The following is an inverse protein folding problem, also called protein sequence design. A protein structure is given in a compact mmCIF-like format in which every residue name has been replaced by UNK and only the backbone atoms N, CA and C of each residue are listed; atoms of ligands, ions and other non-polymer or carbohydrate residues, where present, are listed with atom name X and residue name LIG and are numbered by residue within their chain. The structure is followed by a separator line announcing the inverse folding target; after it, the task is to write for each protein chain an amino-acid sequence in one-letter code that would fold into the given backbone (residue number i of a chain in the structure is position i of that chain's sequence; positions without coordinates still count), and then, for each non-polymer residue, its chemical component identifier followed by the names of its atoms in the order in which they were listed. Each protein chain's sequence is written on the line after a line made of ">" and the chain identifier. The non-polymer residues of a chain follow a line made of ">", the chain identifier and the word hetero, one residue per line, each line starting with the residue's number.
data_IF_398302672844
#
_entry.id   IF_398302672844
#
_cell.length_a   1.000
_cell.length_b   1.000
_cell.length_c   1.000
_cell.angle_alpha   90.00
_cell.angle_beta   90.00
_cell.angle_gamma   90.00
#
_symmetry.space_group_name_H-M   'P 1'
#
loop_
_entity.id
_entity.type
_entity.pdbx_description
1 polymer ?
#
# COMPACT_ATOMS: atom_id res chain seq x y z
N UNK A 1 19.29 -14.19 33.76
CA UNK A 1 20.21 -13.98 33.17
C UNK A 1 19.49 -13.16 31.55
N UNK A 2 20.03 -11.65 31.22
CA UNK A 2 19.33 -11.36 30.11
C UNK A 2 19.22 -12.62 29.15
N UNK A 3 18.16 -12.93 28.54
CA UNK A 3 18.28 -13.91 27.47
C UNK A 3 18.99 -13.42 26.27
N UNK A 4 20.18 -14.15 25.66
CA UNK A 4 20.77 -14.01 24.64
C UNK A 4 20.07 -13.67 23.11
N UNK A 5 19.83 -12.49 22.81
CA UNK A 5 19.41 -12.11 21.83
C UNK A 5 19.53 -13.36 20.48
N UNK A 6 18.16 -13.95 19.83
CA UNK A 6 18.26 -15.19 19.09
C UNK A 6 18.98 -14.37 17.44
N UNK A 7 20.06 -15.27 17.17
CA UNK A 7 20.28 -15.48 16.00
C UNK A 7 19.75 -15.58 14.77
N UNK A 8 20.30 -15.78 13.46
CA UNK A 8 19.60 -16.18 12.14
C UNK A 8 19.54 -17.40 12.14
N UNK A 9 20.75 -18.32 12.86
CA UNK A 9 20.35 -19.66 13.05
C UNK A 9 19.56 -20.27 13.89
N UNK A 10 18.84 -19.32 14.62
CA UNK A 10 18.16 -19.77 16.05
C UNK A 10 16.91 -19.15 15.30
N UNK A 11 16.10 -17.95 14.58
CA UNK A 11 15.25 -18.38 13.83
C UNK A 11 14.92 -19.24 12.65
N UNK A 12 15.95 -19.42 11.91
CA UNK A 12 15.76 -20.58 10.99
C UNK A 12 15.53 -22.20 11.82
N UNK A 13 15.77 -22.08 12.88
CA UNK A 13 15.17 -23.37 13.50
C UNK A 13 13.74 -23.13 13.63
N UNK A 14 13.75 -22.05 14.16
CA UNK A 14 12.17 -22.04 14.49
C UNK A 14 10.96 -21.70 13.65
N UNK A 15 11.34 -21.10 12.44
CA UNK A 15 11.00 -21.19 10.77
C UNK A 15 10.69 -22.30 10.54
N UNK A 16 11.61 -22.84 10.48
CA UNK A 16 11.55 -24.58 9.61
C UNK A 16 10.41 -25.44 10.42
N UNK A 17 10.74 -25.17 12.15
CA UNK A 17 9.26 -25.72 13.34
C UNK A 17 8.60 -24.96 13.54
N UNK A 18 8.00 -23.83 12.39
CA UNK A 18 6.58 -23.25 12.39
C UNK A 18 5.57 -24.13 12.04
N UNK A 19 4.56 -24.08 12.79
CA UNK A 19 3.00 -24.22 12.20
C UNK A 19 2.08 -24.13 11.20
N UNK A 20 2.56 -23.20 11.11
CA UNK A 20 2.14 -22.21 10.07
C UNK A 20 0.69 -22.63 9.04
N UNK A 21 1.24 -24.22 8.62
CA UNK A 21 0.30 -24.87 7.44
C UNK A 21 -0.98 -25.45 8.06
N UNK A 22 -1.29 -25.85 9.23
CA UNK A 22 -2.47 -25.72 9.64
C UNK A 22 -3.66 -24.89 9.43
N UNK A 23 -3.09 -23.80 9.08
CA UNK A 23 -4.56 -22.69 8.39
C UNK A 23 -3.90 -22.04 7.49
N UNK A 24 -2.25 -21.79 7.16
CA UNK A 24 -1.90 -21.03 6.25
C UNK A 24 -2.21 -21.81 4.74
N UNK A 25 -2.20 -21.27 3.99
CA UNK A 25 -1.36 -22.45 2.50
C UNK A 25 -0.19 -21.80 2.00
N UNK A 26 0.91 -22.32 1.41
CA UNK A 26 1.95 -21.99 0.25
C UNK A 26 1.08 -21.84 -0.64
N UNK A 27 1.20 -20.06 -0.61
CA UNK A 27 0.86 -19.16 -1.24
C UNK A 27 1.49 -18.72 -3.22
N UNK A 28 1.08 -18.29 -3.75
CA UNK A 28 1.39 -18.51 -5.32
C UNK A 28 2.55 -17.64 -5.45
N UNK A 29 3.98 -17.66 -6.22
CA UNK A 29 4.89 -17.20 -6.70
C UNK A 29 4.85 -16.86 -7.57
N UNK A 30 4.04 -15.64 -8.63
CA UNK A 30 3.57 -15.27 -9.61
C UNK A 30 4.31 -14.78 -10.67
N UNK A 31 4.71 -14.47 -11.96
CA UNK A 31 5.46 -13.60 -12.59
C UNK A 31 4.54 -12.52 -12.44
N UNK A 32 5.13 -11.30 -12.39
CA UNK A 32 4.29 -10.40 -12.87
C UNK A 32 4.72 -9.41 -14.40
N UNK A 33 4.24 -10.12 -15.68
CA UNK A 33 4.62 -10.21 -16.82
C UNK A 33 4.64 -9.00 -17.64
N UNK A 34 3.85 -8.16 -17.63
CA UNK A 34 3.49 -6.68 -18.06
C UNK A 34 4.33 -6.04 -17.24
N UNK A 35 4.85 -5.60 -15.83
CA UNK A 35 5.45 -5.41 -15.25
C UNK A 35 6.93 -5.12 -15.30
N UNK A 36 7.77 -6.87 -15.74
CA UNK A 36 8.88 -7.09 -15.54
C UNK A 36 9.50 -6.45 -16.92
N UNK A 37 8.28 -6.70 -18.14
CA UNK A 37 8.99 -6.50 -19.82
C UNK A 37 8.16 -4.79 -19.55
N UNK A 38 7.68 -3.92 -18.74
CA UNK A 38 7.96 -2.38 -18.64
C UNK A 38 9.44 -2.18 -18.22
N UNK A 39 9.27 -2.82 -17.17
CA UNK A 39 10.80 -2.38 -15.84
C UNK A 39 12.38 -2.83 -16.17
N UNK A 40 11.98 -4.09 -17.64
CA UNK A 40 13.26 -4.35 -18.38
C UNK A 40 13.97 -5.69 -16.97
N UNK A 41 13.60 -6.16 -16.01
CA UNK A 41 13.53 -7.34 -14.84
C UNK A 41 12.58 -7.93 -14.72
N UNK A 42 12.68 -9.08 -13.92
CA UNK A 42 11.75 -10.33 -13.68
C UNK A 42 11.33 -9.65 -12.49
N UNK A 43 9.70 -9.21 -12.49
CA UNK A 43 9.21 -9.57 -10.81
C UNK A 43 8.52 -10.77 -10.56
N UNK A 44 8.58 -11.49 -9.40
CA UNK A 44 7.73 -12.20 -8.81
C UNK A 44 6.73 -11.57 -7.34
N UNK A 45 5.90 -11.85 -7.77
CA UNK A 45 4.70 -11.90 -6.82
C UNK A 45 4.76 -12.92 -5.78
N UNK A 46 4.86 -12.58 -4.58
CA UNK A 46 4.32 -13.84 -3.87
C UNK A 46 3.23 -13.27 -3.09
N UNK A 47 1.95 -14.47 -3.38
CA UNK A 47 0.77 -13.68 -3.03
C UNK A 47 0.03 -14.17 -1.94
N UNK A 48 0.78 -13.39 -1.05
CA UNK A 48 0.05 -13.64 0.43
C UNK A 48 -1.42 -13.21 0.64
N UNK A 49 -2.20 -12.38 -0.30
CA UNK A 49 -3.03 -11.87 -0.36
C UNK A 49 -4.27 -13.11 -0.33
N UNK A 50 -3.40 -13.96 -1.65
CA UNK A 50 -4.48 -15.03 -0.98
C UNK A 50 -4.89 -16.39 -0.24
N UNK A 51 -4.57 -16.24 1.18
CA UNK A 51 -4.91 -16.57 2.25
C UNK A 51 -6.33 -16.36 2.93
N UNK A 52 -6.39 -17.84 3.18
CA UNK A 52 -7.90 -17.67 4.36
C UNK A 52 -8.68 -16.39 4.82
N UNK A 53 -7.76 -15.22 5.28
CA UNK A 53 -8.01 -14.09 5.81
C UNK A 53 -7.48 -13.03 4.92
N UNK A 54 -7.12 -13.24 4.04
CA UNK A 54 -6.70 -12.39 2.60
C UNK A 54 -5.53 -11.30 3.08
N UNK A 55 -4.31 -12.03 4.17
CA UNK A 55 -3.04 -11.58 4.35
C UNK A 55 -2.12 -12.07 4.49
N UNK A 56 -1.08 -12.17 4.79
CA UNK A 56 -0.34 -13.06 5.66
C UNK A 56 -0.10 -13.19 7.65
N UNK A 57 -1.09 -12.55 8.13
CA UNK A 57 -1.20 -12.14 9.55
C UNK A 57 -1.39 -13.42 10.07
N UNK A 58 -2.37 -14.23 9.43
CA UNK A 58 -2.61 -15.76 10.13
C UNK A 58 -1.22 -16.82 10.64
N UNK A 59 -0.64 -16.03 9.73
CA UNK A 59 1.32 -17.35 10.07
C UNK A 59 2.02 -17.46 11.38
N UNK A 60 2.42 -16.12 11.78
CA UNK A 60 2.89 -15.66 13.11
C UNK A 60 2.00 -15.46 14.07
N UNK A 61 0.51 -15.44 13.94
CA UNK A 61 -0.25 -15.15 14.63
C UNK A 61 -0.56 -16.78 15.23
N UNK A 62 -1.02 -17.64 14.25
CA UNK A 62 -1.19 -19.47 14.45
C UNK A 62 -0.18 -19.73 15.47
N UNK A 63 1.46 -19.56 14.28
CA UNK A 63 2.61 -20.27 14.98
C UNK A 63 2.78 -19.65 16.34
N UNK A 64 2.74 -18.69 16.91
CA UNK A 64 2.28 -17.99 18.47
C UNK A 64 1.61 -18.81 18.92
N UNK A 65 0.25 -19.03 18.78
CA UNK A 65 -0.64 -19.42 19.41
C UNK A 65 -0.67 -21.26 19.59
N UNK A 66 -0.21 -21.95 18.47
CA UNK A 66 0.03 -23.35 17.84
C UNK A 66 1.61 -23.24 19.33
N UNK A 67 2.29 -22.50 19.95
CA UNK A 67 3.15 -22.85 20.69
C UNK A 67 3.00 -22.93 22.29
N UNK A 68 1.58 -21.71 22.46
CA UNK A 68 1.02 -22.16 23.84
C UNK A 68 0.71 -22.96 24.61
N UNK A 69 1.14 -23.14 25.80
CA UNK A 69 0.62 -24.37 26.33
C UNK A 69 -0.72 -24.88 26.87
N UNK A 70 -0.88 -25.73 26.74
CA UNK A 70 -2.62 -26.43 26.66
C UNK A 70 -3.68 -25.37 28.36
N UNK A 71 -2.82 -24.82 28.92
CA UNK A 71 -3.26 -24.78 30.21
C UNK A 71 -3.35 -22.60 29.86
N UNK A 72 -2.16 -22.17 29.05
CA UNK A 72 -2.46 -20.67 28.53
C UNK A 72 -3.52 -20.77 27.50
N UNK A 73 -3.90 -21.91 26.33
CA UNK A 73 -5.09 -22.33 25.32
C UNK A 73 -6.43 -22.40 26.07
N UNK A 74 -6.03 -22.91 27.14
CA UNK A 74 -7.63 -23.14 27.97
C UNK A 74 -8.16 -21.53 28.90
N UNK A 75 -7.32 -20.80 28.58
CA UNK A 75 -7.95 -19.65 29.45
C UNK A 75 -8.09 -18.54 28.30
N UNK A 76 -7.25 -18.56 27.54
CA UNK A 76 -7.71 -17.97 26.39
C UNK A 76 -6.93 -16.83 25.84
N UNK A 77 -7.06 -16.17 24.65
CA UNK A 77 -5.79 -15.13 23.91
C UNK A 77 -6.26 -13.88 24.00
N UNK A 78 -5.73 -13.03 23.93
CA UNK A 78 -6.27 -11.73 23.87
C UNK A 78 -5.69 -10.90 22.36
N UNK A 79 -5.83 -9.81 22.12
CA UNK A 79 -5.07 -8.84 21.03
C UNK A 79 -5.50 -7.78 20.83
N UNK A 80 -4.97 -6.48 20.51
CA UNK A 80 -5.75 -4.90 19.83
C UNK A 80 -5.71 -5.13 18.62
N UNK A 81 -6.43 -5.14 17.79
CA UNK A 81 -6.36 -5.07 16.08
C UNK A 81 -8.20 -4.95 15.96
N UNK A 82 -8.04 -3.78 14.96
CA UNK A 82 -9.38 -3.25 13.84
C UNK A 82 -9.05 -4.48 12.49
N UNK A 83 -8.11 -5.05 12.11
CA UNK A 83 -7.92 -5.25 10.49
C UNK A 83 -6.95 -6.91 10.55
N UNK A 84 -6.21 -6.92 9.97
CA UNK A 84 -5.91 -8.09 9.11
C UNK A 84 -4.79 -8.63 10.55
N UNK A 85 -4.27 -8.31 11.93
CA UNK A 85 -4.24 -9.16 12.53
C UNK A 85 -5.10 -9.93 13.36
N UNK A 86 -6.20 -9.32 13.60
CA UNK A 86 -7.40 -9.64 14.07
C UNK A 86 -8.11 -10.84 13.69
N UNK A 87 -7.82 -10.71 12.32
CA UNK A 87 -8.57 -12.15 11.37
C UNK A 87 -7.62 -12.90 11.79
N UNK A 88 -6.27 -13.24 11.57
CA UNK A 88 -5.32 -14.14 12.33
C UNK A 88 -5.54 -14.80 13.22
N UNK A 89 -5.69 -13.81 14.40
CA UNK A 89 -5.80 -14.49 15.37
C UNK A 89 -6.94 -15.31 15.59
N UNK A 90 -8.39 -14.74 15.45
CA UNK A 90 -9.73 -15.14 15.17
C UNK A 90 -9.54 -16.50 14.70
N UNK A 91 -9.09 -16.68 13.51
CA UNK A 91 -9.04 -17.81 13.01
C UNK A 91 -8.22 -19.32 13.74
N UNK A 92 -6.99 -18.45 14.21
CA UNK A 92 -6.00 -19.08 14.57
C UNK A 92 -6.82 -19.86 15.76
N UNK A 93 -7.45 -18.99 16.63
CA UNK A 93 -8.22 -19.53 17.90
C UNK A 93 -9.52 -20.43 17.30
N UNK A 94 -9.97 -20.30 16.30
CA UNK A 94 -10.62 -21.26 15.59
C UNK A 94 -10.77 -22.51 15.46
N UNK A 95 -8.86 -22.51 15.05
CA UNK A 95 -8.52 -23.85 14.75
C UNK A 95 -8.34 -24.71 15.53
N UNK A 96 -7.71 -24.16 16.85
CA UNK A 96 -7.08 -24.54 18.50
C UNK A 96 -8.00 -24.89 19.13
N UNK A 97 -9.32 -24.37 19.04
CA UNK A 97 -10.38 -24.41 19.97
C UNK A 97 -10.15 -23.80 21.17
N UNK A 98 -9.65 -22.50 21.33
CA UNK A 98 -9.26 -21.47 22.44
C UNK A 98 -10.03 -20.06 22.42
N UNK A 99 -10.50 -19.39 23.25
CA UNK A 99 -10.95 -18.59 23.58
C UNK A 99 -10.09 -17.17 22.75
N UNK A 100 -10.70 -16.42 21.93
CA UNK A 100 -10.13 -14.78 21.34
C UNK A 100 -10.89 -13.83 21.76
N UNK A 101 -10.36 -13.16 21.90
CA UNK A 101 -10.59 -11.75 22.96
C UNK A 101 -10.03 -10.74 21.91
N UNK A 102 -10.73 -9.98 20.63
CA UNK A 102 -9.93 -9.11 20.58
C UNK A 102 -10.78 -7.67 20.46
N UNK A 103 -9.91 -6.56 21.09
CA UNK A 103 -10.22 -5.17 21.19
C UNK A 103 -10.13 -4.51 20.06
N UNK A 104 -11.08 -3.72 19.89
CA UNK A 104 -10.85 -2.96 18.94
C UNK A 104 -11.51 -0.91 19.04
N UNK A 105 -11.40 -0.46 18.54
CA UNK A 105 -12.06 0.71 18.77
C UNK A 105 -13.32 1.00 18.42
N UNK A 106 -14.28 2.03 19.26
CA UNK A 106 -15.73 1.77 18.90
C UNK A 106 -16.02 2.49 17.52
N UNK A 107 -14.77 3.09 17.30
CA UNK A 107 -15.03 3.60 15.72
C UNK A 107 -14.53 2.58 15.04
N UNK A 108 -14.76 1.52 15.07
CA UNK A 108 -14.12 0.22 14.21
C UNK A 108 -15.33 0.37 13.10
N UNK A 109 -15.32 0.06 11.45
CA UNK A 109 -16.10 -0.03 10.77
C UNK A 109 -16.74 -1.69 11.24
N UNK A 110 -18.26 -1.20 11.13
CA UNK A 110 -19.19 -2.62 11.10
C UNK A 110 -18.65 -3.95 10.44
N UNK A 111 -18.19 -3.87 9.23
CA UNK A 111 -17.68 -4.70 8.09
C UNK A 111 -16.21 -5.66 8.76
N UNK A 112 -15.55 -4.71 9.57
CA UNK A 112 -14.47 -5.56 10.28
C UNK A 112 -14.58 -5.93 11.40
N UNK A 113 -15.50 -5.61 12.06
CA UNK A 113 -16.15 -5.85 13.83
C UNK A 113 -16.39 -7.62 13.17
N UNK A 114 -17.77 -7.55 12.04
CA UNK A 114 -18.02 -8.55 11.52
C UNK A 114 -17.02 -9.90 11.12
N UNK A 115 -16.22 -9.48 10.44
CA UNK A 115 -15.38 -10.31 9.36
C UNK A 115 -14.29 -11.21 11.14
N UNK A 116 -14.35 -10.32 12.04
CA UNK A 116 -13.47 -11.12 13.06
C UNK A 116 -14.86 -11.84 13.38
N UNK A 117 -15.99 -11.51 14.29
CA UNK A 117 -16.79 -12.39 14.52
C UNK A 117 -17.39 -13.76 13.42
N UNK A 118 -17.17 -13.99 12.92
CA UNK A 118 -18.00 -15.21 11.40
C UNK A 118 -16.75 -15.74 11.93
N UNK A 119 -15.57 -15.56 12.14
CA UNK A 119 -13.96 -16.02 12.21
C UNK A 119 -14.41 -16.67 13.81
N UNK A 120 -15.00 -16.45 14.96
CA UNK A 120 -15.44 -16.57 15.83
C UNK A 120 -14.78 -15.88 16.88
N UNK A 121 -14.02 -14.96 16.17
CA UNK A 121 -13.24 -13.72 17.57
C UNK A 121 -14.54 -13.25 18.55
N UNK A 122 -14.54 -12.95 19.49
CA UNK A 122 -14.69 -12.36 21.46
C UNK A 122 -14.58 -10.63 20.53
N UNK A 123 -15.39 -10.28 19.76
CA UNK A 123 -14.80 -8.16 19.42
C UNK A 123 -15.48 -8.06 21.05
N UNK A 124 -15.03 -6.76 21.60
CA UNK A 124 -14.66 -6.22 22.86
C UNK A 124 -14.36 -4.57 22.18
N UNK A 125 -15.41 -4.11 22.11
CA UNK A 125 -15.02 -2.35 21.58
C UNK A 125 -15.02 -1.42 23.01
N UNK A 126 -13.86 -1.09 22.55
CA UNK A 126 -12.83 -0.08 23.50
C UNK A 126 -12.03 1.24 22.75
N UNK A 127 -12.61 1.94 24.00
CA UNK A 127 -12.16 3.61 23.31
C UNK A 127 -11.84 4.36 21.75
N UNK A 128 -11.90 5.33 21.54
CA UNK A 128 -11.57 6.07 20.73
C UNK A 128 -10.97 5.75 19.55
N UNK A 129 -9.57 5.49 19.80
CA UNK A 129 -7.97 5.08 19.20
C UNK A 129 -7.75 4.11 19.24
N UNK A 130 -6.83 2.94 18.74
CA UNK A 130 -6.26 2.05 18.64
C UNK A 130 -5.38 2.09 19.80
N UNK A 131 -4.85 3.22 20.34
CA UNK A 131 -3.67 3.30 21.62
C UNK A 131 -4.87 2.62 22.93
N UNK A 132 -6.18 3.38 22.60
CA UNK A 132 -7.25 2.84 23.77
C UNK A 132 -7.30 1.81 24.26
N UNK A 133 -7.87 1.30 22.72
CA UNK A 133 -8.17 -0.28 22.86
C UNK A 133 -6.54 -1.33 23.40
N UNK A 134 -5.46 -0.94 22.57
CA UNK A 134 -3.98 -1.67 22.89
C UNK A 134 -4.30 -1.50 25.00
N UNK A 135 -4.19 -0.18 25.19
CA UNK A 135 -3.98 -0.16 26.80
C UNK A 135 -5.51 -0.88 27.58
N UNK A 136 -6.48 -1.04 27.20
CA UNK A 136 -7.57 -1.90 27.24
C UNK A 136 -7.21 -3.55 27.19
N UNK A 137 -6.99 -3.54 26.65
CA UNK A 137 -6.38 -4.90 26.19
C UNK A 137 -5.40 -5.63 27.02
N UNK A 138 -4.61 -4.75 27.57
CA UNK A 138 -3.49 -5.19 28.26
C UNK A 138 -4.17 -5.08 29.85
N UNK A 139 -4.84 -4.36 30.24
CA UNK A 139 -5.89 -4.27 31.23
C UNK A 139 -6.56 -5.60 31.44
N UNK A 140 -7.04 -6.15 30.45
CA UNK A 140 -7.81 -7.03 30.11
C UNK A 140 -6.88 -8.27 30.48
N UNK A 141 -5.69 -8.85 29.44
CA UNK A 141 -4.62 -9.57 29.77
C UNK A 141 -4.83 -10.06 30.76
N UNK A 142 -4.05 -9.32 31.81
CA UNK A 142 -3.94 -9.14 33.35
C UNK A 142 -5.11 -9.72 34.11
N UNK A 143 -6.50 -9.29 33.99
CA UNK A 143 -7.59 -9.23 34.76
C UNK A 143 -7.94 -11.07 34.63
N UNK A 144 -8.05 -11.44 33.54
CA UNK A 144 -8.60 -12.12 33.25
C UNK A 144 -7.80 -13.34 32.71
N UNK A 145 -6.15 -13.11 32.76
CA UNK A 145 -4.80 -14.02 33.00
C UNK A 145 -4.80 -14.79 31.56
N UNK A 146 -5.44 -13.61 30.39
CA UNK A 146 -4.84 -13.98 28.87
C UNK A 146 -3.53 -13.98 28.75
N UNK A 147 -3.38 -14.56 27.33
CA UNK A 147 -1.92 -14.60 26.94
C UNK A 147 -2.27 -13.19 25.62
N UNK A 148 -1.69 -12.77 25.39
CA UNK A 148 -1.45 -11.39 24.45
C UNK A 148 -0.59 -12.21 23.14
N UNK A 149 -1.60 -12.28 22.44
CA UNK A 149 -0.95 -12.37 20.75
C UNK A 149 -0.31 -10.85 20.06
N UNK A 150 0.97 -11.13 20.07
CA UNK A 150 1.87 -9.47 19.54
C UNK A 150 1.69 -9.50 17.67
N UNK A 151 1.27 -8.31 17.34
CA UNK A 151 0.68 -7.85 16.07
C UNK A 151 2.47 -8.60 15.50
N UNK A 152 3.72 -8.45 15.92
CA UNK A 152 4.79 -8.80 15.44
C UNK A 152 5.60 -8.99 15.94
N UNK A 153 5.92 -8.02 16.99
CA UNK A 153 6.94 -8.22 17.89
C UNK A 153 7.01 -9.17 19.08
N UNK A 154 7.41 -10.18 18.49
CA UNK A 154 7.38 -11.46 19.36
C UNK A 154 8.19 -12.85 18.57
N UNK A 155 9.09 -13.68 18.83
CA UNK A 155 10.32 -14.54 17.89
C UNK A 155 9.12 -15.62 17.28
N UNK A 156 8.23 -15.79 17.75
CA UNK A 156 6.93 -17.14 17.34
C UNK A 156 6.35 -16.45 16.43
N UNK A 157 6.14 -15.40 16.64
CA UNK A 157 5.68 -14.43 15.26
C UNK A 157 6.31 -13.87 14.36
N UNK A 158 7.43 -13.68 13.98
CA UNK A 158 8.17 -13.55 13.63
C UNK A 158 8.95 -14.98 13.00
N UNK A 159 9.03 -15.87 13.42
CA UNK A 159 9.50 -17.13 12.83
C UNK A 159 8.26 -17.85 11.73
N UNK A 160 6.97 -17.25 12.21
CA UNK A 160 5.63 -17.97 11.29
C UNK A 160 5.75 -16.82 10.50
N UNK A 161 6.30 -15.60 10.21
CA UNK A 161 6.46 -15.16 8.98
C UNK A 161 7.32 -15.64 8.01
N UNK A 162 8.65 -15.70 8.53
CA UNK A 162 9.80 -16.04 7.97
C UNK A 162 9.41 -17.73 7.22
N UNK A 163 8.42 -17.99 7.26
CA UNK A 163 7.89 -19.08 6.69
C UNK A 163 7.46 -18.48 4.94
N UNK A 164 7.06 -17.71 4.96
CA UNK A 164 6.79 -16.97 3.48
C UNK A 164 8.37 -16.86 2.55
N UNK A 165 9.58 -16.67 3.54
CA UNK A 165 11.06 -16.57 2.55
C UNK A 165 10.88 -18.37 2.41
N UNK A 166 11.16 -18.82 3.44
CA UNK A 166 11.16 -20.07 3.07
C UNK A 166 10.34 -20.59 1.58
N UNK A 167 9.36 -20.53 1.72
CA UNK A 167 8.21 -21.31 0.49
C UNK A 167 9.03 -20.04 -0.79
N UNK A 168 9.55 -19.01 -0.73
CA UNK A 168 10.11 -17.86 -2.03
C UNK A 168 11.00 -18.82 -2.50
N UNK A 169 12.35 -19.08 -1.59
CA UNK A 169 13.27 -19.84 -1.93
C UNK A 169 13.06 -21.22 -1.98
N UNK A 170 11.87 -21.63 -1.99
CA UNK A 170 11.30 -23.50 -2.06
C UNK A 170 11.03 -23.12 -4.11
N UNK A 171 10.25 -21.96 -3.98
CA UNK A 171 9.40 -21.86 -5.08
C UNK A 171 10.81 -21.12 -6.06
N UNK A 172 11.11 -20.64 -6.23
CA UNK A 172 12.30 -19.82 -6.94
C UNK A 172 13.95 -20.39 -6.72
N UNK A 173 14.36 -21.30 -7.21
CA UNK A 173 15.83 -22.07 -7.40
C UNK A 173 16.75 -21.30 -8.07
N UNK A 174 16.31 -19.85 -8.74
CA UNK A 174 17.02 -19.14 -9.72
C UNK A 174 17.87 -18.36 -9.00
N UNK A 175 18.76 -17.17 -9.82
CA UNK A 175 19.22 -16.14 -9.62
C UNK A 175 18.07 -14.78 -9.18
N UNK A 176 18.10 -14.65 -8.01
CA UNK A 176 16.95 -14.11 -6.98
C UNK A 176 17.87 -12.54 -6.29
N UNK A 177 17.86 -11.18 -6.67
CA UNK A 177 18.68 -9.85 -6.81
C UNK A 177 18.30 -9.42 -5.71
N UNK A 178 16.70 -9.42 -5.51
CA UNK A 178 16.46 -8.76 -4.05
C UNK A 178 14.74 -9.17 -3.67
N UNK A 179 14.23 -9.29 -2.44
CA UNK A 179 12.83 -9.31 -1.98
C UNK A 179 12.71 -7.90 -1.40
N UNK A 180 11.52 -7.33 -1.74
CA UNK A 180 11.03 -6.44 -1.07
C UNK A 180 10.02 -6.37 -0.73
N UNK A 181 9.72 -5.72 0.66
CA UNK A 181 8.91 -6.45 2.24
C UNK A 181 8.43 -5.10 2.76
N UNK A 182 7.24 -5.16 2.66
CA UNK A 182 6.20 -3.71 3.38
C UNK A 182 7.01 -3.97 4.98
N UNK A 183 6.91 -2.66 5.38
CA UNK A 183 7.15 -2.58 6.73
C UNK A 183 6.04 -1.71 7.44
N UNK A 184 5.09 -1.92 8.55
CA UNK A 184 4.48 -1.71 9.59
C UNK A 184 5.93 -1.92 10.92
N UNK A 185 5.06 -2.87 11.47
CA UNK A 185 6.20 -2.91 12.93
C UNK A 185 7.48 -3.60 12.73
N UNK A 186 7.18 -5.02 11.59
CA UNK A 186 8.91 -4.87 11.49
C UNK A 186 8.18 -6.36 11.55
N UNK A 187 7.46 -7.04 11.99
CA UNK A 187 7.05 -8.99 12.38
C UNK A 187 7.55 -9.60 10.83
N UNK A 188 7.19 -9.10 9.62
CA UNK A 188 7.24 -9.63 8.53
C UNK A 188 8.89 -9.64 7.43
N UNK A 189 9.27 -8.63 7.72
CA UNK A 189 11.02 -7.85 7.49
C UNK A 189 11.91 -8.89 8.01
N UNK A 190 11.23 -9.27 9.43
CA UNK A 190 12.68 -9.61 10.08
C UNK A 190 12.46 -10.96 10.30
N UNK A 191 11.21 -11.88 9.80
CA UNK A 191 10.97 -13.06 9.60
C UNK A 191 12.45 -13.21 8.34
N UNK A 192 11.56 -12.56 7.29
CA UNK A 192 11.98 -12.41 6.03
C UNK A 192 13.88 -12.66 6.14
N UNK A 193 13.71 -11.68 6.62
CA UNK A 193 15.21 -11.25 6.61
C UNK A 193 16.43 -12.32 7.46
N UNK A 194 15.69 -12.94 8.54
CA UNK A 194 16.22 -14.02 9.17
C UNK A 194 16.46 -15.25 8.55
N UNK A 195 15.28 -15.62 7.48
CA UNK A 195 15.79 -16.68 6.84
C UNK A 195 16.54 -16.19 5.76
N UNK A 196 16.30 -15.67 4.66
CA UNK A 196 17.14 -15.16 3.95
C UNK A 196 18.38 -15.22 4.28
N UNK A 197 18.66 -14.55 5.17
CA UNK A 197 20.09 -14.02 5.42
C UNK A 197 20.94 -15.55 5.76
N UNK A 198 20.53 -16.15 6.60
CA UNK A 198 20.89 -17.46 6.83
C UNK A 198 20.94 -18.57 5.73
N UNK A 199 20.30 -18.38 4.50
CA UNK A 199 20.37 -19.34 3.83
C UNK A 199 20.95 -19.27 2.42
N UNK A 200 20.71 -17.90 1.92
CA UNK A 200 20.86 -17.52 0.64
C UNK A 200 21.44 -15.53 1.12
N UNK A 201 22.78 -15.44 2.11
CA UNK A 201 22.75 -14.24 2.07
C UNK A 201 23.31 -13.18 1.23
N UNK A 202 23.48 -13.95 0.05
CA UNK A 202 23.40 -12.85 -1.35
C UNK A 202 22.30 -12.34 -1.62
N UNK A 203 21.38 -12.20 -1.59
CA UNK A 203 19.97 -11.80 -1.60
C UNK A 203 19.74 -10.86 -0.77
N UNK A 204 19.38 -9.58 -1.79
CA UNK A 204 18.82 -7.93 -0.90
C UNK A 204 17.80 -8.09 -0.07
N UNK A 205 17.63 -8.08 0.92
CA UNK A 205 16.33 -8.06 1.42
C UNK A 205 15.90 -5.93 2.14
N UNK A 206 14.74 -5.66 1.00
CA UNK A 206 14.89 -4.44 0.94
C UNK A 206 13.28 -4.18 1.80
N UNK A 207 13.60 -3.11 2.86
CA UNK A 207 12.50 -2.78 3.41
C UNK A 207 11.69 -1.90 2.67
N UNK A 208 10.46 -1.64 2.67
CA UNK A 208 9.10 -0.98 2.27
C UNK A 208 8.35 -0.15 3.47
N UNK A 209 8.63 1.18 3.39
CA UNK A 209 7.16 2.11 3.33
C UNK A 209 6.66 3.41 3.42
N UNK A 210 5.58 3.72 3.40
CA UNK A 210 5.41 4.72 3.14
C UNK A 210 5.70 6.04 4.17
N UNK A 211 5.86 7.01 2.99
CA UNK A 211 6.66 8.54 4.19
C UNK A 211 6.08 8.80 4.42
N UNK A 212 4.87 8.72 5.03
CA UNK A 212 4.52 9.59 6.40
C UNK A 212 3.99 8.29 7.12
N UNK A 213 4.68 7.00 7.11
CA UNK A 213 5.04 5.79 8.15
C UNK A 213 6.10 5.07 8.36
N UNK A 214 7.05 5.98 7.75
CA UNK A 214 8.58 5.51 8.20
C UNK A 214 9.06 5.19 9.16
N UNK A 215 8.71 4.54 10.53
CA UNK A 215 8.96 4.44 11.80
C UNK A 215 10.18 3.61 11.66
N UNK A 216 10.49 2.55 10.91
CA UNK A 216 11.50 1.60 11.46
C UNK A 216 13.48 2.57 10.59
N UNK A 217 13.15 2.82 9.19
CA UNK A 217 13.48 3.78 8.84
C UNK A 217 14.32 4.58 9.50
N UNK A 218 13.39 5.56 9.95
CA UNK A 218 14.07 6.56 10.97
C UNK A 218 14.66 5.87 12.54
N UNK A 219 13.84 4.72 12.76
CA UNK A 219 14.51 4.01 13.93
C UNK A 219 15.65 3.33 13.63
N UNK A 220 16.36 2.94 12.29
CA UNK A 220 17.43 2.35 12.15
C UNK A 220 18.25 3.61 11.56
N UNK A 221 18.16 4.74 11.07
CA UNK A 221 18.65 6.03 11.17
C UNK A 221 19.45 6.28 12.37
N UNK A 222 18.36 6.69 13.48
CA UNK A 222 18.96 7.02 14.67
C UNK A 222 19.49 5.92 15.69
N UNK A 223 19.80 5.11 15.39
CA UNK A 223 19.91 4.25 15.78
C UNK A 223 19.81 3.55 17.04
N UNK A 224 18.30 4.03 17.16
CA UNK A 224 17.06 3.97 18.67
C UNK A 224 15.66 4.13 18.01
N UNK A 225 14.82 3.39 18.61
CA UNK A 225 13.57 3.42 18.32
C UNK A 225 12.70 4.89 18.57
N UNK A 226 12.19 5.27 17.35
CA UNK A 226 11.74 6.70 17.66
C UNK A 226 10.17 6.56 17.28
N UNK A 227 9.42 7.19 18.10
CA UNK A 227 8.14 7.40 18.09
C UNK A 227 7.69 8.84 17.41
N UNK A 228 7.21 8.31 16.65
CA UNK A 228 6.72 8.91 14.85
C UNK A 228 5.29 9.52 15.67
N UNK A 229 4.78 11.48 15.48
CA UNK A 229 4.22 12.21 16.11
C UNK A 229 2.93 11.80 15.27
N UNK A 230 2.88 11.53 14.00
CA UNK A 230 1.69 10.65 13.23
C UNK A 230 1.83 10.27 12.46
N UNK A 231 1.14 8.96 11.79
CA UNK A 231 1.26 8.46 10.70
C UNK A 231 -0.07 8.63 9.81
N UNK A 232 0.51 8.36 8.57
CA UNK A 232 -1.04 8.61 7.47
C UNK A 232 -1.17 7.20 7.38
N UNK A 233 -2.87 6.95 7.30
CA UNK A 233 -4.21 6.15 7.25
C UNK A 233 -3.98 5.24 5.60
N UNK A 234 -3.24 5.94 4.88
CA UNK A 234 -3.66 5.36 3.84
C UNK A 234 -3.59 4.11 3.77
N UNK A 235 -2.27 3.50 3.48
CA UNK A 235 -1.88 2.22 4.33
C UNK A 235 -2.22 1.75 5.86
N UNK A 236 -3.27 1.65 6.07
CA UNK A 236 -3.72 1.30 7.75
C UNK A 236 -2.85 0.14 8.40
N UNK A 237 -2.73 -1.44 7.41
CA UNK A 237 -1.38 -2.15 8.03
C UNK A 237 -0.15 -1.95 8.33
N UNK A 238 0.42 -0.60 7.74
CA UNK A 238 1.62 -0.52 7.76
C UNK A 238 1.76 0.82 8.96
N UNK A 239 0.35 1.89 9.32
CA UNK A 239 0.46 2.79 10.03
C UNK A 239 1.02 2.54 11.51
N UNK A 240 2.61 2.35 11.63
CA UNK A 240 2.99 2.00 13.39
C UNK A 240 3.85 3.26 13.68
N UNK A 241 3.56 3.81 14.76
CA UNK A 241 4.08 4.58 15.30
C UNK A 241 5.58 4.70 15.71
N UNK A 242 5.46 3.18 16.99
CA UNK A 242 6.65 2.52 17.52
C UNK A 242 6.80 1.17 16.98
N UNK A 243 7.90 0.81 16.67
CA UNK A 243 8.37 -0.31 15.88
C UNK A 243 8.67 -1.36 16.56
N UNK A 244 8.80 -2.55 17.06
CA UNK A 244 9.18 -3.59 17.47
C UNK A 244 10.75 -3.50 18.25
N UNK A 245 10.95 -3.90 19.18
CA UNK A 245 12.60 -4.06 19.90
C UNK A 245 12.76 -4.79 19.39
N UNK A 246 12.49 -6.31 18.92
CA UNK A 246 13.31 -7.48 18.72
C UNK A 246 13.48 -7.56 16.92
N UNK A 247 12.19 -6.45 16.38
CA UNK A 247 12.15 -6.63 15.01
C UNK A 247 13.05 -5.20 14.68
N UNK A 248 13.21 -4.07 15.13
CA UNK A 248 14.18 -3.35 15.27
C UNK A 248 15.58 -3.59 15.06
N UNK A 249 15.99 -4.22 16.18
CA UNK A 249 17.20 -4.65 16.25
C UNK A 249 17.67 -5.77 15.38
N UNK A 250 16.54 -6.89 14.57
CA UNK A 250 16.57 -7.34 13.32
C UNK A 250 16.90 -6.39 12.42
N UNK A 251 16.09 -5.56 12.48
CA UNK A 251 15.85 -5.18 11.00
C UNK A 251 17.49 -3.68 10.61
N UNK A 252 17.90 -3.72 11.51
CA UNK A 252 18.91 -2.77 11.80
C UNK A 252 20.49 -3.67 11.66
N UNK A 253 20.56 -5.01 11.48
CA UNK A 253 21.04 -6.54 11.45
C UNK A 253 21.28 -6.73 9.78
N UNK A 254 20.05 -7.05 9.73
CA UNK A 254 19.82 -7.58 8.71
C UNK A 254 19.03 -7.10 7.20
N UNK A 255 18.57 -6.06 7.24
CA UNK A 255 18.32 -5.31 6.53
C UNK A 255 19.21 -4.39 5.41
N UNK A 256 19.15 -5.07 4.29
CA UNK A 256 19.61 -4.33 3.34
C UNK A 256 20.05 -2.61 3.03
N UNK A 257 18.80 -2.07 2.75
CA UNK A 257 18.16 -1.08 2.50
C UNK A 257 16.83 -0.66 2.87
N UNK A 258 16.36 0.78 3.08
CA UNK A 258 14.90 1.08 3.07
C UNK A 258 14.84 1.96 1.95
N UNK A 259 13.69 1.79 1.66
CA UNK A 259 12.79 2.69 0.59
C UNK A 259 11.41 2.97 1.34
N UNK A 260 11.21 4.84 1.45
CA UNK A 260 9.98 5.18 1.00
C UNK A 260 9.74 5.76 -0.05
N UNK A 261 7.90 5.00 0.23
CA UNK A 261 7.24 5.53 -1.55
C UNK A 261 5.76 6.31 -0.61
N UNK A 262 5.52 7.17 -1.23
CA UNK A 262 4.47 7.74 -1.59
C UNK A 262 2.72 7.44 -1.81
N UNK A 263 1.82 7.45 -1.69
CA UNK A 263 0.46 7.09 -1.88
C UNK A 263 0.37 6.89 -3.44
N UNK A 264 0.81 7.96 -4.34
CA UNK A 264 0.41 7.89 -5.28
C UNK A 264 1.48 6.76 -6.22
N UNK A 265 2.95 6.36 -5.57
CA UNK A 265 3.26 5.13 -6.16
C UNK A 265 2.47 4.29 -5.84
N UNK A 266 2.30 4.04 -4.42
CA UNK A 266 1.85 2.47 -3.95
C UNK A 266 -0.28 2.77 -4.83
N UNK A 267 -0.85 3.66 -5.26
CA UNK A 267 -1.78 3.63 -5.93
C UNK A 267 -1.17 3.26 -7.47
N UNK A 268 -0.28 3.76 -8.33
CA UNK A 268 0.54 2.79 -9.59
C UNK A 268 0.32 1.55 -9.11
N UNK A 269 1.22 1.35 -8.15
CA UNK A 269 1.45 0.10 -7.75
C UNK A 269 0.37 -0.81 -7.77
N UNK A 270 -0.89 -0.81 -6.96
CA UNK A 270 -2.54 -1.42 -7.04
C UNK A 270 -2.41 -2.09 -8.49
N UNK A 271 -2.53 -0.50 -9.30
CA UNK A 271 -2.73 -0.65 -10.46
C UNK A 271 -1.61 -2.57 -11.74
N UNK A 272 -0.83 -1.58 -11.33
CA UNK A 272 0.33 -2.73 -11.71
C UNK A 272 -0.02 -4.04 -11.66
N UNK A 273 -0.47 -4.45 -10.17
CA UNK A 273 -0.96 -5.86 -9.84
C UNK A 273 -2.25 -6.32 -10.09
N UNK A 274 -3.06 -5.20 -10.48
CA UNK A 274 -4.27 -5.59 -11.10
C UNK A 274 -4.21 -5.85 -13.00
N UNK A 275 -3.41 -5.14 -13.43
CA UNK A 275 -3.10 -5.33 -14.60
C UNK A 275 -2.24 -6.70 -14.78
N UNK A 276 -1.51 -6.97 -14.34
CA UNK A 276 -0.72 -8.71 -14.55
C UNK A 276 -1.67 -9.67 -13.51
N UNK A 277 -2.16 -9.57 -12.76
CA UNK A 277 -3.14 -10.75 -11.86
C UNK A 277 -4.86 -10.47 -12.01
N UNK A 278 -5.30 -9.54 -12.14
CA UNK A 278 -6.71 -8.91 -12.02
C UNK A 278 -7.23 -9.00 -11.05
N UNK A 279 -6.42 -9.12 -9.80
CA UNK A 279 -6.50 -9.24 -8.51
C UNK A 279 -6.40 -7.50 -7.90
N UNK A 280 -7.20 -7.28 -7.01
CA UNK A 280 -6.95 -6.19 -6.38
C UNK A 280 -6.16 -6.52 -4.56
N UNK A 281 -5.27 -5.61 -4.45
CA UNK A 281 -4.27 -5.67 -3.10
C UNK A 281 -5.03 -4.64 -2.40
N UNK A 282 -4.56 -3.90 -1.02
CA UNK A 282 -4.46 -3.05 -0.20
C UNK A 282 -3.47 -2.78 -0.61
N UNK A 283 -3.32 -1.34 -0.29
CA UNK A 283 -2.09 -0.29 -0.01
C UNK A 283 -0.52 -0.70 0.40
N UNK A 284 -0.77 -1.68 1.25
CA UNK A 284 0.25 -2.37 2.02
C UNK A 284 0.46 -3.30 1.36
N UNK A 285 -0.34 -4.18 0.57
CA UNK A 285 -0.03 -5.37 -0.09
C UNK A 285 0.49 -4.61 -1.30
N UNK A 286 0.51 -3.23 -1.88
CA UNK A 286 1.11 -2.95 -3.24
C UNK A 286 2.61 -2.08 -3.24
N UNK A 287 2.88 -2.19 -1.59
CA UNK A 287 4.31 -0.93 -1.26
C UNK A 287 5.53 -1.69 -1.81
N UNK A 288 5.46 -2.90 -1.93
CA UNK A 288 6.73 -3.63 -2.38
C UNK A 288 6.74 -3.92 -3.78
N UNK A 289 5.85 -3.66 -5.02
CA UNK A 289 5.37 -3.43 -5.96
C UNK A 289 5.81 -2.07 -6.60
N UNK A 290 5.69 -0.98 -5.89
CA UNK A 290 5.94 0.71 -6.06
C UNK A 290 7.22 0.66 -5.52
N UNK A 291 7.94 -0.05 -4.43
CA UNK A 291 9.52 0.48 -4.01
C UNK A 291 10.12 -0.55 -5.71
N UNK A 292 10.12 -1.21 -6.11
CA UNK A 292 10.67 -2.19 -7.15
C UNK A 292 10.94 -0.88 -8.44
N UNK A 293 9.75 -0.64 -8.56
CA UNK A 293 9.54 1.04 -9.86
C UNK A 293 10.36 1.51 -9.72
N UNK A 294 10.79 2.40 -8.01
CA UNK A 294 11.89 3.38 -7.55
C UNK A 294 12.94 2.75 -7.62
N UNK A 295 13.23 1.88 -7.14
CA UNK A 295 14.78 0.91 -7.06
C UNK A 295 15.14 0.80 -8.70
N UNK A 296 14.04 0.44 -9.59
CA UNK A 296 14.91 0.16 -10.63
C UNK A 296 15.29 1.51 -11.16
N UNK A 297 14.17 2.85 -11.05
CA UNK A 297 14.63 4.16 -11.77
C UNK A 297 15.83 4.54 -11.42
N UNK A 298 16.04 4.24 -10.06
CA UNK A 298 17.39 5.05 -9.56
C UNK A 298 18.36 4.23 -9.66
N UNK A 299 18.69 3.34 -9.90
CA UNK A 299 19.70 2.29 -9.66
C UNK A 299 19.55 1.40 -11.25
N UNK A 300 18.75 2.06 -12.13
CA UNK A 300 19.47 1.67 -13.52
C UNK A 300 19.29 0.17 -13.81
N UNK A 301 18.64 -0.66 -13.14
CA UNK A 301 19.25 -2.05 -12.60
C UNK A 301 17.78 -2.70 -13.93
N UNK A 302 18.98 -3.72 -14.73
CA UNK A 302 18.66 -5.06 -15.61
C UNK A 302 18.64 -5.86 -16.06
N UNK A 303 17.69 -6.99 -15.95
CA UNK A 303 17.83 -8.34 -16.10
C UNK A 303 18.08 -9.18 -14.65
N UNK A 304 17.81 -8.22 -13.98
CA UNK A 304 17.68 -8.60 -12.13
C UNK A 304 16.83 -9.26 -12.40
N UNK A 305 16.16 -10.23 -11.02
CA UNK A 305 15.42 -10.25 -10.67
C UNK A 305 14.25 -10.26 -8.76
N UNK A 306 13.86 -10.25 -8.70
CA UNK A 306 12.99 -9.17 -7.56
C UNK A 306 11.79 -9.89 -7.42
N UNK A 307 11.69 -10.07 -5.92
CA UNK A 307 10.35 -10.75 -4.90
C UNK A 307 9.62 -9.73 -4.43
N UNK A 308 8.50 -9.29 -4.41
CA UNK A 308 7.78 -8.22 -3.99
C UNK A 308 6.58 -9.31 -3.08
N UNK A 309 6.31 -9.04 -1.69
CA UNK A 309 5.15 -9.82 -1.10
C UNK A 309 4.23 -8.63 -1.20
N UNK A 310 3.09 -9.57 -1.70
CA UNK A 310 1.74 -8.72 -1.99
C UNK A 310 1.07 -8.87 -0.15
N UNK A 311 1.36 -8.43 0.62
CA UNK A 311 0.82 -8.81 2.00
C UNK A 311 -0.43 -8.64 2.61
N UNK A 312 -1.07 -8.15 1.89
CA UNK A 312 -2.68 -8.17 1.98
C UNK A 312 -3.52 -7.82 0.96
N UNK A 313 -5.05 -7.87 0.95
CA UNK A 313 -6.16 -7.51 0.04
C UNK A 313 -6.88 -6.78 0.73
N UNK A 314 -7.63 -6.72 2.22
CA UNK A 314 -8.49 -6.35 2.94
C UNK A 314 -8.31 -4.80 2.87
N UNK A 315 -8.98 -4.54 1.89
CA UNK A 315 -9.58 -3.42 1.42
C UNK A 315 -11.17 -2.70 0.94
N UNK A 316 -12.06 -1.33 1.64
CA UNK A 316 -13.27 -0.99 1.44
C UNK A 316 -13.14 -1.02 -0.09
N UNK A 317 -13.95 -1.34 -1.07
CA UNK A 317 -14.29 -0.95 -2.30
C UNK A 317 -14.39 -0.03 -2.65
N UNK A 318 -14.81 0.72 -2.18
CA UNK A 318 -15.11 2.43 -1.90
C UNK A 318 -13.41 3.04 -2.13
N UNK A 319 -12.43 3.17 -1.50
CA UNK A 319 -11.58 2.98 -1.87
C UNK A 319 -10.78 3.08 -3.08
N UNK A 320 -11.49 2.08 -3.78
CA UNK A 320 -10.81 1.83 -5.23
C UNK A 320 -10.97 2.87 -6.28
N UNK A 321 -11.92 3.70 -6.08
CA UNK A 321 -12.08 5.54 -6.76
C UNK A 321 -11.12 6.26 -6.42
N UNK A 322 -10.40 6.31 -5.04
CA UNK A 322 -9.33 7.46 -4.58
C UNK A 322 -8.18 6.82 -5.41
N UNK A 323 -7.79 5.14 -5.32
CA UNK A 323 -6.86 4.53 -5.94
C UNK A 323 -6.52 4.67 -7.54
N UNK A 324 -7.97 4.69 -8.63
CA UNK A 324 -7.95 4.82 -9.71
C UNK A 324 -8.04 6.08 -10.21
N UNK A 325 -8.53 7.27 -9.01
CA UNK A 325 -8.04 8.52 -9.50
C UNK A 325 -6.60 9.00 -9.03
N UNK A 326 -5.85 8.67 -8.52
CA UNK A 326 -4.67 8.76 -7.74
C UNK A 326 -3.50 8.05 -8.79
N UNK A 327 -3.84 6.66 -9.08
CA UNK A 327 -3.05 6.11 -10.09
C UNK A 327 -2.89 6.73 -11.58
N UNK A 328 -3.86 7.46 -12.20
CA UNK A 328 -3.58 7.77 -13.66
C UNK A 328 -2.69 9.46 -13.52
N UNK A 329 -2.53 10.02 -12.03
CA UNK A 329 -2.00 11.14 -11.55
C UNK A 329 -0.39 10.84 -11.14
N UNK A 330 0.02 9.88 -10.75
CA UNK A 330 1.12 9.45 -10.49
C UNK A 330 1.85 8.40 -11.35
N UNK A 331 1.74 8.46 -12.53
CA UNK A 331 1.69 7.58 -13.74
C UNK A 331 2.03 8.69 -14.74
N UNK A 332 1.66 10.05 -14.40
CA UNK A 332 1.65 10.72 -15.45
C UNK A 332 0.90 10.75 -16.61
N UNK A 333 -0.38 9.92 -16.47
CA UNK A 333 -1.12 9.62 -17.77
C UNK A 333 -2.10 10.82 -17.66
N UNK A 334 -2.27 11.35 -16.93
CA UNK A 334 -3.04 12.71 -17.06
C UNK A 334 -2.45 13.85 -17.27
N UNK A 335 -2.25 15.11 -17.95
CA UNK A 335 -1.68 16.09 -17.97
C UNK A 335 -2.93 17.08 -17.66
N UNK A 336 -2.87 18.05 -16.94
CA UNK A 336 -3.34 19.28 -16.38
C UNK A 336 -3.00 20.58 -16.73
N UNK A 337 -3.76 21.40 -17.73
CA UNK A 337 -3.51 22.79 -17.63
C UNK A 337 -4.62 24.15 -17.57
N UNK A 338 -4.08 24.99 -17.10
CA UNK A 338 -4.97 26.27 -17.43
C UNK A 338 -4.56 26.98 -18.33
N UNK A 339 -5.27 27.04 -19.41
CA UNK A 339 -5.52 27.18 -21.09
C UNK A 339 -6.07 28.39 -21.32
N UNK A 340 -5.39 29.31 -21.53
CA UNK A 340 -6.00 30.71 -22.02
C UNK A 340 -6.30 30.96 -23.06
N UNK A 341 -7.64 31.15 -23.79
CA UNK A 341 -8.43 31.18 -25.23
C UNK A 341 -8.53 32.51 -25.32
N UNK A 342 -8.61 33.31 -26.51
CA UNK A 342 -9.39 34.34 -26.66
C UNK A 342 -10.94 34.27 -26.65
N UNK A 343 -11.73 35.13 -25.75
CA UNK A 343 -13.23 35.18 -25.51
C UNK A 343 -14.16 35.30 -26.79
N UNK A 344 -13.58 34.71 -27.73
CA UNK A 344 -14.54 35.04 -28.69
C UNK A 344 -15.13 33.76 -29.44
N UNK A 345 -16.17 33.95 -30.61
CA UNK A 345 -17.04 33.06 -31.35
C UNK A 345 -16.14 32.01 -31.99
N UNK A 346 -16.17 30.32 -31.54
CA UNK A 346 -15.07 29.38 -32.45
C UNK A 346 -13.56 29.02 -31.36
N UNK A 347 -13.64 30.19 -30.75
CA UNK A 347 -12.26 29.68 -29.80
C UNK A 347 -11.70 27.98 -28.93
N UNK A 348 -13.12 27.94 -28.67
CA UNK A 348 -13.11 26.66 -27.87
C UNK A 348 -13.35 25.62 -29.01
N UNK A 349 -13.69 25.64 -30.46
CA UNK A 349 -13.69 24.71 -31.31
C UNK A 349 -12.07 25.02 -31.69
N UNK A 350 -11.50 25.88 -31.85
CA UNK A 350 -10.03 25.84 -33.18
C UNK A 350 -9.24 24.85 -31.89
N UNK A 351 -9.62 25.51 -30.43
CA UNK A 351 -8.53 24.88 -29.42
C UNK A 351 -8.64 22.97 -29.14
N UNK A 352 -9.81 22.72 -29.45
CA UNK A 352 -10.17 21.25 -29.37
C UNK A 352 -10.08 20.29 -30.69
N UNK A 353 -9.80 21.34 -31.57
CA UNK A 353 -9.14 20.93 -32.96
C UNK A 353 -7.69 20.36 -32.59
N UNK A 354 -7.08 21.51 -32.23
CA UNK A 354 -6.03 21.90 -32.08
C UNK A 354 -4.91 20.47 -30.99
N UNK A 355 -6.78 20.19 -30.07
CA UNK A 355 -6.54 18.84 -29.02
C UNK A 355 -5.83 17.57 -30.12
N UNK A 356 -7.33 17.62 -31.07
CA UNK A 356 -6.70 16.43 -31.86
C UNK A 356 -5.93 16.25 -32.96
N UNK A 357 -5.15 17.21 -33.02
CA UNK A 357 -4.13 17.15 -33.82
C UNK A 357 -2.81 17.43 -32.90
N UNK A 358 -2.97 17.33 -31.76
CA UNK A 358 -1.57 17.15 -30.86
C UNK A 358 -0.77 16.00 -31.75
N UNK A 359 0.26 15.67 -31.41
CA UNK A 359 1.72 14.71 -32.31
C UNK A 359 1.78 13.75 -31.33
N UNK A 360 0.99 12.39 -31.35
CA UNK A 360 0.88 11.34 -30.40
C UNK A 360 0.02 10.63 -30.78
N UNK A 361 -1.00 9.68 -30.27
CA UNK A 361 -2.02 9.15 -30.04
C UNK A 361 -3.46 9.90 -29.91
N UNK A 362 -4.58 9.18 -30.77
CA UNK A 362 -5.96 10.19 -30.31
C UNK A 362 -6.10 10.00 -28.65
N UNK A 363 -5.91 11.29 -28.15
CA UNK A 363 -6.22 11.83 -26.72
C UNK A 363 -7.37 11.81 -26.26
N UNK A 364 -7.81 11.44 -24.93
CA UNK A 364 -8.84 11.92 -24.47
C UNK A 364 -8.92 12.96 -23.75
N UNK A 365 -9.86 13.60 -23.90
CA UNK A 365 -10.02 14.57 -22.84
C UNK A 365 -10.81 14.75 -22.00
N UNK A 366 -9.74 14.62 -20.42
CA UNK A 366 -10.71 13.55 -19.18
C UNK A 366 -11.27 15.27 -18.22
N UNK A 367 -10.81 16.44 -18.55
CA UNK A 367 -12.18 17.47 -18.18
C UNK A 367 -11.67 18.62 -19.26
N UNK A 368 -12.70 19.09 -18.86
CA UNK A 368 -12.55 20.30 -19.88
C UNK A 368 -14.03 21.88 -19.37
N UNK A 369 -13.22 22.14 -17.92
CA UNK A 369 -13.96 22.79 -17.47
C UNK A 369 -13.66 24.53 -17.56
N UNK A 370 -14.72 24.96 -17.48
CA UNK A 370 -14.97 26.88 -18.26
C UNK A 370 -15.67 27.90 -17.55
N UNK A 371 -16.18 28.84 -16.74
CA UNK A 371 -16.81 29.45 -16.57
C UNK A 371 -16.43 31.44 -17.31
N UNK A 372 -17.68 31.73 -17.46
CA UNK A 372 -16.68 33.32 -17.95
C UNK A 372 -16.41 33.90 -16.67
N UNK A 373 -15.38 34.91 -17.06
CA UNK A 373 -14.67 35.67 -15.99
C UNK A 373 -14.18 36.75 -16.47
N UNK A 374 -13.81 36.94 -17.65
CA UNK A 374 -13.02 37.78 -18.47
C UNK A 374 -13.72 38.25 -19.70
N UNK A 375 -14.28 39.40 -20.39
CA UNK A 375 -15.07 39.52 -21.81
C UNK A 375 -14.16 39.45 -22.81
N UNK A 376 -12.72 39.31 -22.96
CA UNK A 376 -11.84 39.08 -23.67
C UNK A 376 -10.98 38.15 -23.17
N UNK A 377 -10.71 37.26 -22.12
CA UNK A 377 -10.06 36.15 -22.14
C UNK A 377 -10.34 35.10 -21.25
N UNK A 378 -10.79 33.64 -22.17
CA UNK A 378 -11.45 32.28 -21.27
C UNK A 378 -10.04 31.85 -20.66
N UNK A 379 -10.77 31.19 -19.35
CA UNK A 379 -9.61 30.70 -18.37
C UNK A 379 -10.03 29.13 -19.02
N UNK A 380 -9.54 28.51 -19.56
CA UNK A 380 -10.55 26.79 -19.00
C UNK A 380 -9.47 25.67 -18.45
N UNK A 381 -9.86 25.17 -17.08
CA UNK A 381 -9.54 24.50 -17.25
C UNK A 381 -9.40 22.58 -18.10
N UNK A 382 -8.32 22.37 -18.50
CA UNK A 382 -8.11 20.95 -19.45
C UNK A 382 -7.48 19.97 -18.71
N UNK A 383 -7.64 18.68 -18.78
CA UNK A 383 -7.07 16.92 -18.44
C UNK A 383 -7.13 16.47 -19.66
N UNK A 384 -6.06 15.94 -20.03
CA UNK A 384 -5.58 15.61 -21.35
C UNK A 384 -4.88 14.29 -20.96
N UNK A 385 -5.28 12.68 -21.70
CA UNK A 385 -4.88 12.02 -21.19
C UNK A 385 -3.55 11.71 -22.06
N UNK A 386 -2.00 11.27 -21.40
CA UNK A 386 -0.46 11.44 -21.92
C UNK A 386 -0.13 10.02 -22.03
N UNK A 387 0.62 9.66 -23.04
CA UNK A 387 1.49 8.29 -23.31
C UNK A 387 2.47 8.08 -22.65
N UNK A 388 3.25 9.07 -22.44
CA UNK A 388 4.46 9.11 -21.86
C UNK A 388 4.70 10.04 -21.07
N UNK A 389 5.72 10.02 -19.72
CA UNK A 389 6.06 10.77 -18.68
C UNK A 389 6.67 12.06 -19.83
N UNK A 390 6.74 12.98 -18.81
CA UNK A 390 6.93 14.60 -19.31
C UNK A 390 6.31 14.97 -20.73
N UNK A 391 5.26 14.58 -21.33
CA UNK A 391 4.62 14.68 -21.95
C UNK A 391 4.16 16.13 -22.09
N UNK A 392 3.51 16.53 -20.84
CA UNK A 392 2.51 17.78 -20.44
C UNK A 392 3.55 18.60 -21.05
N UNK A 393 4.81 18.93 -21.15
CA UNK A 393 5.35 20.05 -21.28
C UNK A 393 5.42 20.44 -22.84
N UNK A 394 5.22 19.52 -23.52
CA UNK A 394 5.53 19.46 -24.98
C UNK A 394 3.89 20.01 -25.50
N UNK A 395 2.89 19.17 -24.88
CA UNK A 395 1.37 19.64 -24.74
C UNK A 395 1.51 20.87 -25.17
N UNK A 396 1.84 21.81 -23.80
CA UNK A 396 2.20 22.86 -23.56
C UNK A 396 2.86 24.04 -24.63
N UNK A 397 3.47 23.70 -24.70
CA UNK A 397 4.92 24.48 -25.61
C UNK A 397 4.06 24.25 -27.36
N UNK A 398 3.57 23.47 -27.25
CA UNK A 398 2.42 23.15 -28.38
C UNK A 398 1.41 24.24 -28.48
N UNK A 399 0.52 24.27 -27.46
CA UNK A 399 -0.30 25.18 -27.12
C UNK A 399 -0.29 26.50 -27.00
N UNK A 400 1.20 27.25 -26.91
CA UNK A 400 1.49 28.29 -26.95
C UNK A 400 1.97 28.91 -28.30
N UNK A 401 3.00 27.76 -29.32
CA UNK A 401 3.08 27.94 -30.26
C UNK A 401 2.04 28.48 -31.39
N UNK A 402 0.85 28.19 -30.65
CA UNK A 402 -0.64 27.95 -31.67
C UNK A 402 -1.19 29.19 -30.99
N UNK A 403 -0.98 29.98 -30.51
CA UNK A 403 -1.66 31.27 -29.96
C UNK A 403 -2.21 30.61 -28.51
N UNK A 404 -2.53 29.78 -27.65
CA UNK A 404 -2.90 29.60 -26.96
C UNK A 404 -1.91 29.61 -25.32
N UNK A 405 -2.16 30.51 -24.68
CA UNK A 405 -1.53 30.48 -23.19
C UNK A 405 -2.02 29.46 -22.11
N UNK A 406 -0.26 28.67 -22.08
CA UNK A 406 -1.07 27.03 -21.32
C UNK A 406 0.07 27.41 -20.28
N UNK A 407 -0.51 26.90 -19.27
CA UNK A 407 0.21 27.02 -17.91
C UNK A 407 0.15 25.57 -17.42
N UNK A 408 1.07 24.85 -17.46
CA UNK A 408 0.97 23.14 -17.22
C UNK A 408 0.85 23.28 -15.60
N UNK A 409 -0.31 22.41 -15.43
CA UNK A 409 -0.35 22.49 -13.70
C UNK A 409 -0.56 20.91 -13.32
N UNK A 410 0.26 19.87 -14.11
CA UNK A 410 0.38 18.22 -13.96
C UNK A 410 1.09 18.05 -12.56
N UNK A 411 2.06 18.82 -11.83
CA UNK A 411 2.95 18.64 -10.70
C UNK A 411 2.36 19.66 -9.86
N UNK A 412 1.14 20.64 -9.89
CA UNK A 412 0.81 21.31 -8.99
C UNK A 412 -0.53 20.31 -7.77
N UNK A 413 0.16 19.90 -6.80
CA UNK A 413 -0.71 19.26 -6.18
C UNK A 413 -2.19 19.87 -5.50
N UNK A 414 -2.11 21.56 -5.80
CA UNK A 414 -3.54 22.23 -5.34
C UNK A 414 -4.55 21.98 -6.72
N UNK A 415 -3.65 21.70 -8.15
CA UNK A 415 -4.64 21.85 -9.22
C UNK A 415 -5.42 20.68 -9.14
N UNK A 416 -4.51 19.58 -8.88
CA UNK A 416 -4.52 17.72 -8.75
C UNK A 416 -5.60 17.72 -7.78
N UNK A 417 -5.62 18.19 -6.26
CA UNK A 417 -6.58 17.50 -5.32
C UNK A 417 -7.54 18.59 -5.17
N UNK A 418 -7.53 19.99 -5.49
CA UNK A 418 -8.89 20.79 -4.89
C UNK A 418 -9.20 21.46 -6.77
N UNK A 419 -8.45 22.10 -7.25
CA UNK A 419 -9.23 23.18 -8.34
C UNK A 419 -9.55 22.52 -9.18
N UNK A 420 -9.53 20.96 -9.82
CA UNK A 420 -10.70 20.45 -10.49
C UNK A 420 -11.70 20.43 -10.75
N UNK A 421 -11.82 19.99 -9.23
CA UNK A 421 -13.49 19.80 -8.73
C UNK A 421 -14.03 21.62 -8.19
N UNK A 422 -13.28 22.88 -8.20
CA UNK A 422 -13.76 24.04 -8.01
C UNK A 422 -14.12 24.95 -9.05
N UNK A 423 -13.58 24.52 -10.06
CA UNK A 423 -13.52 25.45 -11.98
C UNK A 423 -15.16 25.48 -11.62
N UNK A 424 -15.38 26.91 -12.14
CA UNK A 424 -16.72 27.27 -12.08
C UNK A 424 -17.32 28.13 -11.66
N UNK A 425 -17.94 28.91 -10.43
CA UNK A 425 -18.96 29.46 -9.42
C UNK A 425 -19.83 30.20 -10.50
N UNK A 426 -19.95 31.79 -9.64
CA UNK A 426 -20.80 32.77 -10.41
C UNK A 426 -19.78 33.95 -10.73
N UNK A 427 -20.41 34.31 -12.20
CA UNK A 427 -19.93 34.90 -12.88
C UNK A 427 -20.44 36.40 -12.87
N UNK A 428 -20.12 38.06 -13.09
CA UNK A 428 -21.02 39.14 -13.23
C UNK A 428 -21.29 39.19 -14.65
N UNK A 429 -20.99 38.32 -15.79
CA UNK A 429 -21.10 38.52 -16.69
C UNK A 429 -22.40 37.76 -17.33
N UNK A 430 -22.60 36.57 -16.72
CA UNK A 430 -23.66 35.82 -17.12
C UNK A 430 -25.01 36.13 -16.72
N UNK A 431 -25.89 37.11 -17.41
CA UNK A 431 -26.89 37.56 -17.03
C UNK A 431 -27.93 36.75 -17.57
N UNK A 432 -28.02 36.22 -19.38
CA UNK A 432 -28.97 35.94 -19.86
C UNK A 432 -28.98 34.39 -20.31
N UNK A 433 -28.09 33.61 -19.71
CA UNK A 433 -27.94 32.16 -19.69
C UNK A 433 -28.86 31.19 -19.59
N UNK A 434 -29.02 30.21 -20.46
CA UNK A 434 -29.75 28.79 -20.38
C UNK A 434 -28.75 27.85 -20.12
N UNK A 435 -29.44 27.20 -19.04
CA UNK A 435 -28.87 26.06 -18.74
C UNK A 435 -28.79 24.63 -19.82
N UNK A 436 -28.30 23.89 -20.20
CA UNK A 436 -28.67 22.78 -20.95
C UNK A 436 -27.71 21.51 -20.54
N UNK A 437 -28.30 20.21 -20.52
CA UNK A 437 -27.34 19.03 -20.35
C UNK A 437 -27.62 18.53 -21.51
N UNK A 438 -26.35 18.06 -22.16
CA UNK A 438 -26.22 16.90 -23.12
C UNK A 438 -25.50 16.15 -22.98
N UNK A 439 -25.90 14.32 -23.00
CA UNK A 439 -25.30 13.25 -23.41
C UNK A 439 -25.49 13.18 -24.75
N UNK A 440 -24.30 12.24 -24.95
CA UNK A 440 -23.31 11.66 -26.00
C UNK A 440 -22.80 10.54 -26.08
N UNK A 441 -22.49 9.49 -26.85
CA UNK A 441 -21.46 8.59 -26.47
C UNK A 441 -19.89 8.68 -26.60
N UNK A 442 -19.26 8.49 -25.48
CA UNK A 442 -18.01 9.02 -25.92
C UNK A 442 -17.37 8.34 -26.74
N UNK A 443 -16.44 8.84 -27.54
CA UNK A 443 -15.77 8.55 -28.47
C UNK A 443 -14.41 8.99 -28.57
N UNK A 444 -13.23 8.71 -28.93
CA UNK A 444 -12.00 9.16 -28.99
C UNK A 444 -12.09 10.34 -30.64
#
# INVERSE_FOLDING_TARGET
>A
MPDQPLTPADYLKKILNARVYDVAVESALEPARALGARIGNTVLLKREDQQPVFSFKLRGAYNKMAHLSPEQLARGVICASAGNHAQGVALGARKLGTRAVIVMPVTTPQLKIDAVRALGGEVQLHGDSYSDAYLFATELQKREGLTFVHPFDDPEVIAGQGTIAMEILRQHQGRLDAVFVAIGGGGLISGVANYIKAVRPEIRVIGVQMNDSDAMAQSVAAQQRVTLPDVGLFSDGTAVKLVGEETFRISRELVDEFITVDTDAVCAGIKDVFIDTRSIVEPAGALAVAAIKQYVETHGTQGETYAAILCGANMNFDRLRFVAERAEVGEEREALFAVTIPEERGSFRRFCELVGQLPGATRNVTEFNYRISDAREAHVFVGLTTTRRGESTTIAETFRAHGFGALDLTHDELAKEHVRYMVGGRSGLAHDERLLRVVFPERP
#
